data_IF_470351743691
#
_entry.id   IF_470351743691
#
_cell.length_a   1.000
_cell.length_b   1.000
_cell.length_c   1.000
_cell.angle_alpha   90.00
_cell.angle_beta   90.00
_cell.angle_gamma   90.00
#
_symmetry.space_group_name_H-M   'P 1'
#
loop_
_entity.id
_entity.type
_entity.pdbx_description
1 polymer ?
#
# COMPACT_ATOMS: atom_id res chain seq x y z
N UNK A 1 -18.52 -17.74 13.98
CA UNK A 1 -19.42 -17.68 12.19
C UNK A 1 -18.05 -18.34 11.20
N UNK A 2 -18.16 -19.09 10.49
CA UNK A 2 -17.46 -19.65 9.66
C UNK A 2 -17.45 -19.07 8.28
N UNK A 3 -16.99 -18.34 7.61
CA UNK A 3 -16.92 -17.61 6.52
C UNK A 3 -17.06 -18.48 5.48
N UNK A 4 -15.93 -19.54 5.00
CA UNK A 4 -15.82 -20.59 3.80
C UNK A 4 -15.41 -22.00 4.12
N UNK A 5 -15.43 -22.85 3.76
CA UNK A 5 -14.94 -24.26 3.49
C UNK A 5 -13.37 -25.02 3.58
N UNK A 6 -12.60 -23.58 2.83
CA UNK A 6 -10.81 -23.97 2.92
C UNK A 6 -10.38 -23.29 3.92
N UNK A 7 -11.25 -22.74 4.69
CA UNK A 7 -10.35 -21.29 5.82
C UNK A 7 -9.79 -22.85 7.04
N UNK A 8 -8.53 -22.57 6.69
CA UNK A 8 -7.67 -23.51 7.94
C UNK A 8 -7.40 -21.74 8.98
N UNK A 9 -7.97 -22.38 10.26
CA UNK A 9 -8.31 -21.06 11.23
C UNK A 9 -6.67 -21.18 12.27
N UNK A 10 -6.29 -20.11 11.61
CA UNK A 10 -4.66 -20.29 12.08
C UNK A 10 -4.48 -18.97 13.26
N UNK A 11 -4.25 -18.95 14.40
CA UNK A 11 -4.29 -18.06 15.79
C UNK A 11 -3.62 -17.36 15.66
N UNK A 12 -3.61 -16.54 16.27
CA UNK A 12 -2.92 -14.69 16.42
C UNK A 12 -1.92 -14.95 16.80
N UNK A 13 -1.16 -15.96 17.08
CA UNK A 13 0.13 -15.73 17.51
C UNK A 13 0.99 -16.53 16.30
N UNK A 14 -0.01 -17.96 15.12
CA UNK A 14 0.48 -18.19 14.46
C UNK A 14 0.33 -16.95 13.04
N UNK A 15 -0.16 -15.78 12.93
CA UNK A 15 -0.40 -14.65 12.02
C UNK A 15 1.13 -13.68 12.56
N UNK A 16 1.30 -13.89 13.80
CA UNK A 16 2.42 -12.93 14.40
C UNK A 16 3.68 -13.65 13.61
N UNK A 17 3.83 -14.97 13.82
CA UNK A 17 5.57 -15.25 13.83
C UNK A 17 5.60 -15.51 11.93
N UNK A 18 4.35 -15.43 11.58
CA UNK A 18 4.23 -15.57 9.59
C UNK A 18 4.49 -14.35 9.49
N UNK A 19 3.88 -13.08 9.82
CA UNK A 19 4.63 -11.76 9.82
C UNK A 19 5.98 -11.17 10.23
N UNK A 20 6.29 -12.11 11.13
CA UNK A 20 7.84 -11.53 11.57
C UNK A 20 8.26 -12.15 10.44
N UNK A 21 8.66 -13.36 9.91
CA UNK A 21 9.17 -14.25 9.83
C UNK A 21 9.43 -13.78 7.89
N UNK A 22 7.87 -13.00 7.51
CA UNK A 22 7.76 -12.67 6.30
C UNK A 22 8.51 -10.98 6.04
N UNK A 23 8.68 -10.39 7.19
CA UNK A 23 9.48 -9.16 7.11
C UNK A 23 11.06 -9.00 7.19
N UNK A 24 11.48 -10.24 8.10
CA UNK A 24 12.53 -10.79 7.78
C UNK A 24 12.87 -11.23 6.27
N UNK A 25 12.30 -11.51 5.82
CA UNK A 25 12.58 -12.48 4.42
C UNK A 25 12.48 -11.57 3.23
N UNK A 26 11.50 -10.16 3.37
CA UNK A 26 10.89 -9.26 2.61
C UNK A 26 11.99 -8.10 2.39
N UNK A 27 12.84 -8.04 3.95
CA UNK A 27 13.86 -6.80 3.97
C UNK A 27 15.19 -7.44 3.06
N UNK A 28 15.33 -9.29 2.71
CA UNK A 28 16.29 -9.57 2.43
C UNK A 28 15.94 -10.02 0.74
N UNK A 29 14.91 -9.95 0.28
CA UNK A 29 14.69 -9.65 -0.95
C UNK A 29 13.88 -8.85 -1.29
N UNK A 30 13.82 -7.56 -1.93
CA UNK A 30 13.39 -6.76 -2.04
C UNK A 30 12.43 -6.40 -3.88
N UNK A 31 12.97 -7.57 -4.74
CA UNK A 31 12.39 -7.55 -5.29
C UNK A 31 10.87 -8.29 -5.74
N UNK A 32 9.98 -8.88 -4.48
CA UNK A 32 8.94 -9.31 -4.78
C UNK A 32 7.91 -8.82 -4.15
N UNK A 33 7.36 -8.00 -4.95
CA UNK A 33 6.26 -6.97 -4.03
C UNK A 33 4.86 -7.51 -3.72
N UNK A 34 4.50 -8.91 -4.44
CA UNK A 34 3.66 -9.86 -3.82
C UNK A 34 4.05 -9.67 -2.38
N UNK A 35 5.10 -10.05 -1.99
CA UNK A 35 5.64 -9.95 -0.40
C UNK A 35 5.33 -8.90 0.40
N UNK A 36 5.08 -7.64 -0.20
CA UNK A 36 5.17 -6.82 0.33
C UNK A 36 3.56 -6.34 0.78
N UNK A 37 2.78 -6.70 -0.23
CA UNK A 37 1.19 -6.76 -0.23
C UNK A 37 1.10 -7.50 1.10
N UNK A 38 1.17 -8.63 0.71
CA UNK A 38 1.26 -9.74 1.92
C UNK A 38 1.08 -9.45 2.98
N UNK A 39 2.16 -8.87 3.17
CA UNK A 39 2.78 -8.54 4.46
C UNK A 39 1.72 -7.26 4.91
N UNK A 40 1.28 -6.60 4.15
CA UNK A 40 0.52 -5.85 4.49
C UNK A 40 -0.51 -5.98 5.01
N UNK A 41 -1.71 -6.92 4.03
CA UNK A 41 -2.62 -7.84 4.88
C UNK A 41 -2.77 -8.27 5.42
N UNK A 42 -1.30 -9.02 6.19
CA UNK A 42 -1.50 -10.14 7.10
C UNK A 42 -0.68 -8.96 9.01
N UNK A 43 -0.70 -7.66 8.92
CA UNK A 43 -0.36 -7.18 9.44
C UNK A 43 -1.78 -5.75 9.75
N UNK A 44 -2.36 -5.86 8.71
CA UNK A 44 -3.94 -5.39 8.48
C UNK A 44 -4.72 -5.45 9.30
N UNK A 45 -4.53 -6.10 10.85
CA UNK A 45 -5.24 -6.54 11.93
C UNK A 45 -6.31 -4.87 12.35
N UNK A 46 -7.72 -5.14 12.80
CA UNK A 46 -8.50 -4.35 13.39
C UNK A 46 -7.82 -3.56 14.24
N UNK A 47 -7.44 -3.69 15.06
CA UNK A 47 -6.32 -2.50 16.33
C UNK A 47 -5.58 -1.59 15.91
N UNK A 48 -5.00 -2.05 14.69
CA UNK A 48 -3.51 -1.65 13.82
C UNK A 48 -4.28 -0.48 13.20
N UNK A 49 -5.39 -0.66 12.37
CA UNK A 49 -6.19 0.06 11.40
C UNK A 49 -6.82 1.39 12.11
N UNK A 50 -7.14 1.19 13.60
CA UNK A 50 -8.61 1.90 14.06
C UNK A 50 -7.49 2.85 14.67
N UNK A 51 -5.98 2.39 14.98
CA UNK A 51 -4.82 3.31 15.79
C UNK A 51 -4.62 4.24 14.30
N UNK A 52 -4.05 3.61 13.15
CA UNK A 52 -3.81 4.51 11.97
C UNK A 52 -5.18 5.82 11.63
N UNK A 53 -6.19 5.16 11.45
CA UNK A 53 -7.50 6.14 11.56
C UNK A 53 -7.61 6.74 12.06
N UNK A 54 -7.73 6.90 13.85
CA UNK A 54 -7.95 8.10 15.07
C UNK A 54 -6.28 8.86 14.66
N UNK A 55 -5.15 8.21 14.32
CA UNK A 55 -3.97 9.23 14.28
C UNK A 55 -4.09 10.44 13.14
N UNK A 56 -4.80 9.98 11.91
CA UNK A 56 -5.11 10.84 10.92
C UNK A 56 -5.82 11.50 10.81
N UNK A 57 -7.30 10.87 11.53
CA UNK A 57 -8.57 12.20 12.66
C UNK A 57 -8.14 13.49 12.95
N UNK A 58 -6.43 12.94 13.91
CA UNK A 58 -6.11 14.08 14.65
C UNK A 58 -5.37 15.29 14.02
N UNK A 59 -5.40 14.74 12.69
CA UNK A 59 -4.09 15.94 11.70
C UNK A 59 -5.45 15.85 10.93
N UNK A 60 -5.42 17.70 10.31
CA UNK A 60 -5.84 18.32 9.32
C UNK A 60 -5.39 17.41 7.92
N UNK A 61 -4.48 17.53 7.27
CA UNK A 61 -4.48 17.39 6.17
C UNK A 61 -4.97 15.38 6.16
N UNK A 62 -4.92 14.57 7.29
CA UNK A 62 -5.31 13.44 7.94
C UNK A 62 -7.02 12.94 7.22
N UNK A 63 -7.43 14.32 8.35
CA UNK A 63 -8.71 13.78 7.69
C UNK A 63 -9.30 14.38 6.65
N UNK A 64 -8.77 15.46 6.09
CA UNK A 64 -9.02 15.77 4.36
C UNK A 64 -9.33 14.59 4.16
N UNK A 65 -8.11 13.89 3.52
CA UNK A 65 -7.82 12.28 2.89
C UNK A 65 -8.36 11.65 3.24
N UNK A 66 -9.01 11.13 4.50
CA UNK A 66 -10.18 10.54 4.85
C UNK A 66 -11.61 10.61 4.50
N UNK A 67 -11.64 12.13 3.83
CA UNK A 67 -13.27 12.40 3.70
C UNK A 67 -13.31 12.02 2.61
N UNK A 68 -11.66 12.88 1.92
CA UNK A 68 -12.15 13.42 0.37
C UNK A 68 -11.68 12.25 -0.48
N UNK A 69 -11.07 11.35 0.07
CA UNK A 69 -10.14 10.29 -0.57
C UNK A 69 -9.85 10.17 -1.89
N UNK A 70 -8.87 11.14 -2.19
CA UNK A 70 -8.17 11.50 -3.25
C UNK A 70 -7.93 10.26 -3.96
N UNK A 71 -8.19 9.83 -4.95
CA UNK A 71 -7.26 8.37 -5.60
C UNK A 71 -6.31 9.31 -7.04
N UNK A 72 -5.20 9.10 -7.34
CA UNK A 72 -4.47 9.26 -8.22
C UNK A 72 -5.08 8.30 -9.07
N UNK A 73 -5.41 8.49 -10.68
CA UNK A 73 -6.11 7.39 -11.64
C UNK A 73 -5.60 7.97 -12.80
N UNK A 74 -5.77 7.43 -13.80
CA UNK A 74 -5.32 7.87 -15.75
C UNK A 74 -6.04 8.98 -15.87
N UNK A 75 -7.20 9.35 -15.37
CA UNK A 75 -8.40 9.89 -15.66
C UNK A 75 -7.91 11.61 -14.73
N UNK A 76 -7.65 11.45 -13.67
CA UNK A 76 -6.82 12.46 -12.53
C UNK A 76 -5.77 13.30 -13.07
N UNK A 77 -4.96 12.53 -13.57
CA UNK A 77 -3.24 12.98 -14.27
C UNK A 77 -3.46 12.70 -15.85
N UNK A 78 -2.39 13.39 -16.31
CA UNK A 78 -2.20 13.47 -17.78
C UNK A 78 -0.43 12.86 -17.56
N UNK A 79 -0.02 11.65 -17.86
CA UNK A 79 1.20 10.89 -18.15
C UNK A 79 1.73 11.54 -19.00
N UNK A 80 1.17 11.77 -20.20
CA UNK A 80 2.10 12.45 -21.41
C UNK A 80 2.32 14.04 -20.87
N UNK A 81 1.61 14.70 -20.10
CA UNK A 81 2.36 15.65 -19.88
C UNK A 81 3.49 15.45 -18.52
N UNK A 82 3.16 14.65 -17.55
CA UNK A 82 3.79 14.62 -16.63
C UNK A 82 5.98 14.17 -17.23
N UNK A 83 5.41 13.55 -18.59
CA UNK A 83 6.76 12.56 -19.01
C UNK A 83 7.71 14.04 -19.64
N UNK A 84 6.92 15.09 -20.14
CA UNK A 84 7.61 16.46 -20.70
C UNK A 84 8.15 17.50 -19.49
N UNK A 85 8.11 16.99 -18.17
CA UNK A 85 8.47 17.86 -17.39
C UNK A 85 9.70 17.34 -17.13
N UNK A 86 10.80 18.69 -16.80
CA UNK A 86 12.25 18.91 -15.77
C UNK A 86 12.43 17.33 -15.09
N UNK A 87 13.43 16.72 -15.45
CA UNK A 87 14.06 15.86 -14.11
C UNK A 87 14.21 16.62 -12.93
N UNK A 88 13.52 15.87 -11.88
CA UNK A 88 13.94 16.14 -10.53
C UNK A 88 12.87 16.75 -10.07
N UNK A 89 11.24 16.85 -11.06
CA UNK A 89 10.21 17.43 -10.60
C UNK A 89 9.61 15.84 -10.32
N UNK A 90 8.45 16.11 -9.20
CA UNK A 90 8.01 15.02 -8.73
C UNK A 90 7.13 13.88 -10.06
N UNK A 91 6.71 14.90 -11.06
CA UNK A 91 5.89 14.44 -11.79
C UNK A 91 6.90 13.40 -13.40
N UNK A 92 8.10 14.26 -13.43
CA UNK A 92 9.13 13.45 -13.86
C UNK A 92 9.29 11.95 -13.65
N UNK A 93 9.58 12.21 -12.57
CA UNK A 93 10.25 11.01 -11.92
C UNK A 93 9.12 9.85 -11.45
N UNK A 94 8.16 10.05 -11.23
CA UNK A 94 6.88 9.68 -11.30
C UNK A 94 6.41 9.04 -12.37
N UNK A 95 6.50 9.46 -13.33
CA UNK A 95 6.30 9.31 -14.74
C UNK A 95 7.32 7.86 -15.05
N UNK A 96 8.82 8.55 -15.20
CA UNK A 96 9.75 7.18 -14.97
C UNK A 96 9.88 6.28 -14.04
N UNK A 97 9.20 6.18 -13.08
CA UNK A 97 8.38 5.14 -11.99
C UNK A 97 7.80 3.81 -12.69
N UNK A 98 6.60 4.88 -13.33
CA UNK A 98 5.49 4.03 -13.82
C UNK A 98 6.25 3.32 -15.19
N UNK A 99 6.90 3.54 -15.74
CA UNK A 99 7.68 3.29 -17.16
C UNK A 99 8.49 2.39 -16.64
N UNK A 100 9.40 2.21 -15.68
CA UNK A 100 10.11 1.37 -14.98
C UNK A 100 9.26 -0.30 -14.97
N UNK A 101 8.27 0.60 -14.18
CA UNK A 101 7.45 -0.82 -13.52
C UNK A 101 6.36 -1.66 -14.71
N UNK A 102 6.67 -1.14 -15.93
CA UNK A 102 5.32 -0.94 -16.67
C UNK A 102 3.71 -1.43 -16.29
N UNK A 103 3.70 -0.07 -15.43
CA UNK A 103 2.66 -0.14 -15.09
C UNK A 103 1.84 1.12 -15.14
N UNK A 104 0.44 1.08 -15.17
CA UNK A 104 -0.60 2.71 -14.92
C UNK A 104 -0.59 3.22 -13.48
N UNK A 105 -1.13 4.11 -13.35
CA UNK A 105 -1.72 4.29 -12.14
C UNK A 105 -2.75 3.92 -11.48
N UNK A 106 -3.51 3.20 -12.15
CA UNK A 106 -4.79 2.32 -11.80
C UNK A 106 -4.64 1.12 -11.01
#
# INVERSE_FOLDING_TARGET
MSLYTSHISTSSLQKGLLAFGSAVTALLNPMRADMVATMGETTAFRPILEKIRQRMEGDICGRKILRDRPRITSATIDLSYLRTLPHGTLGKEYSIFLEKLNTTPD
#
